data_IF_296499059503
#
_entry.id   IF_296499059503
#
_cell.length_a   1.000
_cell.length_b   1.000
_cell.length_c   1.000
_cell.angle_alpha   90.00
_cell.angle_beta   90.00
_cell.angle_gamma   90.00
#
_symmetry.space_group_name_H-M   'P 1'
#
loop_
_entity.id
_entity.type
_entity.pdbx_description
1 polymer ?
#
# COMPACT_ATOMS: atom_id res chain seq x y z
N UNK A 1 15.70 -20.02 23.11
CA UNK A 1 16.32 -19.45 23.69
C UNK A 1 15.77 -18.31 24.52
N UNK A 2 16.49 -18.19 25.54
CA UNK A 2 16.18 -18.16 27.18
C UNK A 2 15.86 -16.78 27.18
N UNK A 3 14.90 -16.30 28.00
CA UNK A 3 14.79 -15.11 28.69
C UNK A 3 15.25 -14.15 28.03
N UNK A 4 14.08 -13.27 27.23
CA UNK A 4 14.55 -11.41 27.32
C UNK A 4 13.94 -11.01 28.57
N UNK A 5 14.97 -10.97 29.83
CA UNK A 5 14.46 -10.21 31.03
C UNK A 5 13.72 -8.88 30.58
N UNK A 6 12.88 -8.85 31.10
CA UNK A 6 11.83 -7.18 31.23
C UNK A 6 12.49 -6.28 31.77
N UNK A 7 12.99 -5.01 31.18
CA UNK A 7 13.24 -4.13 31.82
C UNK A 7 12.83 -3.64 33.20
N UNK A 8 13.36 -2.78 34.34
CA UNK A 8 12.98 -2.52 35.65
C UNK A 8 11.88 -1.64 35.74
N UNK A 9 11.52 -1.22 34.88
CA UNK A 9 10.66 0.29 34.24
C UNK A 9 10.03 0.13 32.68
N UNK A 10 9.09 0.20 33.13
CA UNK A 10 7.92 0.67 31.87
C UNK A 10 7.79 2.11 31.43
N UNK A 11 7.21 2.25 29.97
CA UNK A 11 6.72 3.54 29.51
C UNK A 11 5.79 4.40 30.57
N UNK A 12 4.97 3.94 31.32
CA UNK A 12 4.47 4.78 32.48
C UNK A 12 4.90 5.40 33.78
N UNK A 13 6.37 4.51 33.73
CA UNK A 13 7.13 4.60 35.22
C UNK A 13 8.13 5.75 34.53
N UNK A 14 8.54 5.56 33.38
CA UNK A 14 9.36 6.77 32.81
C UNK A 14 8.59 8.27 32.30
N UNK A 15 7.50 8.20 32.02
CA UNK A 15 7.01 9.79 31.87
C UNK A 15 6.51 10.00 33.22
N UNK A 16 5.97 8.91 34.01
CA UNK A 16 6.10 9.54 35.88
C UNK A 16 7.05 10.28 36.43
N UNK A 17 8.70 9.72 35.99
CA UNK A 17 9.63 10.55 36.54
C UNK A 17 10.32 11.55 36.00
N UNK A 18 9.94 11.48 34.56
CA UNK A 18 10.04 13.03 33.41
C UNK A 18 9.53 13.79 34.01
N UNK A 19 8.04 13.39 34.25
CA UNK A 19 6.75 14.78 34.71
C UNK A 19 7.32 15.10 36.30
N UNK A 20 7.89 14.43 37.06
CA UNK A 20 8.09 14.73 38.28
C UNK A 20 9.43 15.80 38.49
N UNK A 21 10.08 15.43 37.41
CA UNK A 21 11.83 16.12 37.53
C UNK A 21 12.09 15.93 36.09
N UNK A 22 11.61 16.72 35.28
CA UNK A 22 12.22 17.05 33.83
C UNK A 22 13.58 17.35 33.58
N UNK A 23 14.62 17.52 34.64
CA UNK A 23 16.18 17.52 34.76
C UNK A 23 16.89 17.02 35.22
N UNK A 24 16.26 15.62 35.97
CA UNK A 24 16.18 14.79 36.98
C UNK A 24 16.65 13.60 35.87
N UNK A 25 17.38 12.58 36.45
CA UNK A 25 17.92 11.56 35.79
C UNK A 25 17.27 10.00 36.51
N UNK A 26 17.21 8.99 35.67
CA UNK A 26 16.54 8.00 36.24
C UNK A 26 17.11 6.28 35.65
N UNK A 27 17.58 6.05 36.90
CA UNK A 27 18.01 4.71 36.76
C UNK A 27 17.58 3.26 36.83
N UNK A 28 17.59 2.32 35.49
CA UNK A 28 16.87 1.07 35.46
C UNK A 28 17.78 0.47 35.01
N UNK A 29 17.48 -1.17 34.97
CA UNK A 29 18.02 -1.87 34.76
C UNK A 29 17.46 -3.12 33.40
N UNK A 30 17.99 -3.16 32.53
CA UNK A 30 17.41 -4.37 31.40
C UNK A 30 18.50 -5.53 31.11
N UNK A 31 17.85 -6.96 31.72
CA UNK A 31 18.77 -7.87 31.46
C UNK A 31 19.72 -7.73 32.83
N UNK A 32 21.25 -7.57 32.11
CA UNK A 32 22.31 -7.88 32.94
C UNK A 32 22.83 -6.14 33.02
N UNK A 33 22.44 -5.62 32.35
CA UNK A 33 22.85 -3.87 31.91
C UNK A 33 22.04 -3.25 32.77
N UNK A 34 23.13 -1.95 32.79
CA UNK A 34 22.35 -0.65 33.85
C UNK A 34 22.15 0.46 32.92
N UNK A 35 21.19 1.13 33.28
CA UNK A 35 21.44 2.39 32.51
C UNK A 35 21.05 3.67 33.10
N UNK A 36 21.26 4.89 32.84
CA UNK A 36 20.60 6.39 33.21
C UNK A 36 19.87 6.57 32.32
N UNK A 37 19.42 7.60 32.12
CA UNK A 37 18.00 8.08 31.20
C UNK A 37 18.31 9.55 32.19
N UNK A 38 19.11 10.47 31.00
CA UNK A 38 18.81 11.93 31.74
C UNK A 38 18.08 12.52 31.12
N UNK A 39 17.49 12.78 31.83
CA UNK A 39 15.94 13.81 30.73
C UNK A 39 15.95 15.44 30.67
N UNK A 40 17.09 15.99 31.18
CA UNK A 40 17.61 17.85 30.33
C UNK A 40 18.19 17.37 29.29
N UNK A 41 19.04 16.43 28.87
CA UNK A 41 19.29 16.08 27.54
C UNK A 41 18.92 15.21 26.41
N UNK A 42 18.27 14.33 27.31
CA UNK A 42 17.54 13.67 26.14
C UNK A 42 18.14 12.17 25.91
N UNK A 43 19.27 11.66 27.07
CA UNK A 43 20.22 10.87 26.41
C UNK A 43 19.91 9.51 27.53
N UNK A 44 20.07 8.70 26.98
CA UNK A 44 20.17 6.67 27.69
C UNK A 44 21.36 6.97 27.44
N UNK A 45 22.07 6.94 28.87
CA UNK A 45 23.59 6.04 28.97
C UNK A 45 23.25 4.36 29.42
N UNK A 46 24.17 3.66 28.76
CA UNK A 46 24.27 2.56 29.33
C UNK A 46 25.92 2.48 30.79
N UNK A 47 25.58 1.99 31.79
CA UNK A 47 26.90 2.11 32.38
C UNK A 47 27.86 1.42 32.66
N UNK A 48 27.40 0.08 31.93
CA UNK A 48 28.76 -0.83 31.34
C UNK A 48 29.22 -0.81 30.47
N UNK A 49 29.02 -0.17 29.38
CA UNK A 49 29.58 -0.39 28.11
C UNK A 49 29.82 1.41 27.95
N UNK A 50 29.16 2.50 28.63
CA UNK A 50 29.67 3.96 27.90
C UNK A 50 28.89 3.94 26.85
N UNK A 51 27.83 3.55 26.43
CA UNK A 51 27.42 3.77 25.08
C UNK A 51 26.05 4.65 25.29
N UNK A 52 25.94 5.57 24.82
CA UNK A 52 24.86 6.61 24.76
C UNK A 52 24.02 6.28 23.55
N UNK A 53 22.91 6.85 23.91
CA UNK A 53 21.64 6.85 22.42
C UNK A 53 20.99 8.13 23.01
N UNK A 54 20.45 8.68 22.09
CA UNK A 54 19.12 9.62 22.24
C UNK A 54 17.93 9.18 22.25
N UNK A 55 17.47 9.49 23.36
CA UNK A 55 15.52 9.27 23.76
C UNK A 55 14.78 10.66 23.22
N UNK A 56 13.57 10.39 22.60
CA UNK A 56 12.96 11.27 22.58
C UNK A 56 11.45 11.32 23.21
N UNK A 57 10.76 11.92 24.19
CA UNK A 57 9.01 12.06 24.88
C UNK A 57 8.23 12.42 23.48
N UNK A 58 7.35 11.34 23.75
CA UNK A 58 6.40 11.26 22.31
C UNK A 58 5.30 12.23 23.15
N UNK A 59 4.64 13.66 22.10
CA UNK A 59 3.92 14.39 22.50
C UNK A 59 2.63 13.55 23.10
N UNK A 60 1.48 13.94 24.33
CA UNK A 60 0.51 13.15 24.77
C UNK A 60 -0.51 13.34 23.98
N UNK A 61 -0.48 13.72 22.50
CA UNK A 61 -1.61 13.89 21.05
C UNK A 61 -2.04 12.51 20.92
N UNK A 62 -0.81 11.44 21.51
CA UNK A 62 -1.34 10.26 20.67
C UNK A 62 -1.57 8.43 21.87
N UNK A 63 -1.77 8.89 23.19
CA UNK A 63 -3.01 8.47 23.93
C UNK A 63 -4.72 8.90 23.70
N UNK A 64 -5.29 7.53 23.18
CA UNK A 64 -6.83 8.24 23.45
C UNK A 64 -7.51 8.10 24.57
N UNK A 65 -8.01 9.49 24.55
CA UNK A 65 -8.61 9.68 25.83
C UNK A 65 -10.16 8.96 26.05
N UNK A 66 -9.99 7.92 26.73
CA UNK A 66 -11.76 7.59 26.73
C UNK A 66 -12.42 8.97 27.59
N UNK A 67 -13.52 9.27 26.56
CA UNK A 67 -14.27 10.73 27.58
C UNK A 67 -14.23 11.82 26.57
N UNK A 68 -15.52 12.08 25.93
CA UNK A 68 -16.02 13.28 25.32
C UNK A 68 -15.59 14.47 25.27
N UNK A 69 -15.54 15.23 24.72
CA UNK A 69 -16.32 16.80 24.13
C UNK A 69 -15.71 17.07 22.58
N UNK A 70 -16.12 17.61 22.06
CA UNK A 70 -15.63 18.13 20.53
C UNK A 70 -15.34 19.44 20.55
N UNK A 71 -14.27 20.05 20.07
CA UNK A 71 -13.96 21.67 19.75
C UNK A 71 -12.99 21.66 18.40
N UNK A 72 -13.22 21.87 17.03
CA UNK A 72 -12.56 21.89 16.16
C UNK A 72 -11.67 22.62 16.15
N UNK A 73 -10.24 21.52 15.53
CA UNK A 73 -9.79 22.39 13.75
C UNK A 73 -8.75 21.73 13.66
N UNK A 74 -8.39 21.04 12.74
CA UNK A 74 -6.86 20.67 11.91
C UNK A 74 -7.01 18.75 12.53
N UNK A 75 -7.75 18.15 11.89
CA UNK A 75 -7.64 16.77 11.92
C UNK A 75 -6.67 16.46 10.43
N UNK A 76 -5.89 16.20 10.35
CA UNK A 76 -4.93 15.79 9.12
C UNK A 76 -5.78 13.96 9.43
N UNK A 77 -6.89 13.63 8.61
CA UNK A 77 -7.78 12.07 9.26
C UNK A 77 -6.89 11.49 8.34
N UNK A 78 -5.68 10.71 7.89
CA UNK A 78 -5.13 10.11 7.32
C UNK A 78 -5.56 8.09 7.61
N UNK A 79 -6.44 8.19 8.72
CA UNK A 79 -6.89 6.76 9.00
C UNK A 79 -8.33 6.55 8.82
N UNK A 80 -9.22 7.08 7.72
CA UNK A 80 -10.68 5.64 7.70
C UNK A 80 -10.08 4.73 6.55
N UNK A 81 -10.46 3.44 6.94
CA UNK A 81 -10.79 2.73 5.76
C UNK A 81 -11.97 3.28 4.73
N UNK A 82 -11.95 2.83 3.42
CA UNK A 82 -13.17 3.35 2.74
C UNK A 82 -14.19 3.02 3.40
N UNK A 83 -15.42 3.73 3.34
CA UNK A 83 -16.77 3.43 3.83
C UNK A 83 -17.65 2.84 3.06
N UNK A 84 -17.15 1.95 1.59
CA UNK A 84 -17.66 1.12 0.91
C UNK A 84 -16.61 -0.49 1.61
N UNK A 85 -15.65 -0.33 2.36
CA UNK A 85 -15.57 -1.35 3.27
C UNK A 85 -16.49 -2.27 4.28
N UNK A 86 -16.01 -2.92 4.40
CA UNK A 86 -17.00 -4.08 5.35
C UNK A 86 -16.33 -3.91 6.34
N UNK A 87 -16.61 -2.71 7.64
CA UNK A 87 -15.85 -2.33 8.19
C UNK A 87 -15.60 -3.62 9.38
N UNK A 88 -16.63 -4.78 9.67
CA UNK A 88 -16.59 -5.84 10.24
C UNK A 88 -15.30 -6.97 9.86
N UNK A 89 -14.52 -6.85 8.34
CA UNK A 89 -13.83 -7.69 8.03
C UNK A 89 -12.55 -6.75 8.01
N UNK A 90 -12.19 -5.79 8.39
CA UNK A 90 -10.61 -5.18 8.08
C UNK A 90 -9.90 -5.70 9.26
N UNK A 91 -9.22 -6.55 9.26
CA UNK A 91 -7.88 -6.92 10.20
C UNK A 91 -7.06 -5.94 10.34
N UNK A 92 -6.74 -5.88 11.78
CA UNK A 92 -5.59 -5.15 12.48
C UNK A 92 -4.44 -5.38 11.76
N UNK A 93 -3.40 -6.59 11.26
CA UNK A 93 -2.79 -6.37 10.26
C UNK A 93 -3.00 -7.24 9.13
N UNK A 94 -2.64 -7.48 8.06
CA UNK A 94 -2.50 -8.28 6.78
C UNK A 94 -3.69 -7.68 5.73
N UNK A 95 -4.59 -8.73 5.11
CA UNK A 95 -5.39 -8.68 4.25
C UNK A 95 -6.86 -9.33 4.67
N UNK A 96 -7.82 -9.14 4.29
CA UNK A 96 -9.18 -9.67 4.19
C UNK A 96 -9.73 -10.08 2.75
N UNK A 97 -10.20 -10.72 2.30
CA UNK A 97 -10.84 -10.66 0.89
C UNK A 97 -12.25 -10.62 1.07
N UNK A 98 -13.04 -10.09 1.01
CA UNK A 98 -14.49 -9.78 0.65
C UNK A 98 -15.54 -10.11 -0.54
N UNK A 99 -15.70 -10.80 -0.72
CA UNK A 99 -16.90 -11.14 -1.82
C UNK A 99 -18.06 -10.29 -2.24
N UNK A 100 -17.55 -10.04 -3.52
CA UNK A 100 -18.64 -9.03 -4.07
C UNK A 100 -19.90 -9.91 -4.68
N UNK A 101 -20.97 -9.29 -3.91
CA UNK A 101 -22.75 -9.39 -4.66
C UNK A 101 -22.35 -8.74 -6.31
N UNK A 102 -23.32 -9.50 -7.34
CA UNK A 102 -23.20 -9.44 -8.71
C UNK A 102 -24.17 -8.34 -8.82
N UNK A 103 -24.82 -7.87 -7.88
CA UNK A 103 -25.64 -6.88 -7.85
C UNK A 103 -25.49 -5.82 -7.46
N UNK A 104 -24.19 -5.84 -6.81
CA UNK A 104 -23.74 -4.44 -6.15
C UNK A 104 -23.03 -3.14 -6.98
N UNK A 105 -23.29 -2.36 -6.81
CA UNK A 105 -23.02 -1.05 -7.85
C UNK A 105 -21.09 -1.25 -8.41
N UNK A 106 -20.58 -1.53 -7.02
CA UNK A 106 -19.03 -1.76 -6.77
C UNK A 106 -18.76 -3.06 -8.29
N UNK A 107 -19.59 -4.19 -8.25
CA UNK A 107 -19.09 -5.27 -8.90
C UNK A 107 -19.91 -5.41 -10.34
N UNK A 108 -20.98 -4.11 -10.43
CA UNK A 108 -21.12 -4.20 -12.02
C UNK A 108 -20.09 -2.74 -12.78
N UNK A 109 -19.63 -1.82 -11.98
CA UNK A 109 -18.72 -1.70 -12.42
C UNK A 109 -17.09 -2.07 -12.91
N UNK A 110 -16.75 -2.65 -12.34
CA UNK A 110 -15.95 -3.85 -12.06
C UNK A 110 -15.94 -4.86 -13.81
N UNK A 111 -17.42 -4.84 -13.61
CA UNK A 111 -17.83 -6.23 -14.48
C UNK A 111 -17.59 -5.29 -16.03
N UNK A 112 -18.05 -4.26 -16.01
CA UNK A 112 -18.38 -3.19 -17.27
C UNK A 112 -16.83 -3.36 -17.90
N UNK A 113 -15.94 -2.69 -16.99
CA UNK A 113 -14.70 -2.49 -17.28
C UNK A 113 -13.75 -3.84 -18.02
N UNK A 114 -14.20 -4.56 -17.49
CA UNK A 114 -14.09 -6.14 -17.66
C UNK A 114 -14.50 -6.22 -18.81
N UNK A 115 -15.47 -5.83 -19.17
CA UNK A 115 -16.50 -6.50 -20.52
C UNK A 115 -15.95 -6.25 -21.72
N UNK A 116 -15.32 -4.93 -21.99
CA UNK A 116 -15.02 -3.67 -22.66
C UNK A 116 -14.22 -4.60 -23.74
N UNK A 117 -13.60 -5.73 -23.30
CA UNK A 117 -12.30 -6.17 -24.44
C UNK A 117 -12.21 -7.66 -23.94
N UNK A 118 -13.20 -8.48 -22.70
CA UNK A 118 -13.54 -9.64 -22.64
C UNK A 118 -14.56 -10.34 -22.76
N UNK A 119 -15.44 -9.79 -24.32
CA UNK A 119 -17.14 -10.50 -24.09
C UNK A 119 -17.05 -11.40 -23.87
N UNK A 120 -16.01 -12.87 -24.04
CA UNK A 120 -16.52 -14.27 -24.23
C UNK A 120 -15.85 -15.12 -23.20
N UNK A 121 -16.10 -14.14 -21.99
CA UNK A 121 -15.29 -14.71 -20.54
C UNK A 121 -16.41 -14.44 -19.50
N UNK A 122 -16.65 -14.95 -18.81
CA UNK A 122 -17.70 -15.11 -17.58
C UNK A 122 -16.62 -15.10 -16.50
N UNK A 123 -17.14 -13.72 -15.66
CA UNK A 123 -16.41 -13.18 -14.07
C UNK A 123 -17.14 -14.59 -13.19
N UNK A 124 -16.51 -15.63 -12.91
CA UNK A 124 -17.18 -16.81 -11.73
C UNK A 124 -16.86 -16.25 -10.28
N UNK A 125 -15.91 -15.07 -9.92
CA UNK A 125 -15.97 -14.59 -8.56
C UNK A 125 -15.08 -13.18 -8.72
N UNK A 126 -15.70 -12.20 -8.22
CA UNK A 126 -14.95 -10.98 -7.57
C UNK A 126 -14.94 -10.69 -6.18
N UNK A 127 -13.71 -10.29 -5.74
CA UNK A 127 -13.38 -10.61 -4.68
C UNK A 127 -12.47 -9.10 -4.36
N UNK A 128 -13.30 -8.54 -3.14
CA UNK A 128 -12.23 -7.03 -2.97
C UNK A 128 -11.61 -6.99 -1.88
N UNK A 129 -9.62 -6.58 -2.18
CA UNK A 129 -9.13 -6.61 -0.99
C UNK A 129 -9.11 -5.90 0.15
N UNK A 130 -9.54 -6.29 1.27
CA UNK A 130 -9.34 -5.01 2.60
C UNK A 130 -8.18 -5.35 3.23
N UNK A 131 -6.84 -4.41 2.81
CA UNK A 131 -5.76 -4.32 3.69
C UNK A 131 -5.31 -2.79 3.98
N UNK A 132 -5.64 -2.81 5.24
CA UNK A 132 -5.74 -1.59 5.71
C UNK A 132 -4.38 -0.80 5.97
N UNK A 133 -2.97 -1.53 5.95
CA UNK A 133 -1.99 -0.98 5.91
C UNK A 133 -1.44 -0.66 4.40
N UNK A 134 -1.16 -1.43 3.60
CA UNK A 134 -1.48 -1.20 2.00
C UNK A 134 -2.32 0.18 1.95
N UNK A 135 -3.07 0.29 1.91
CA UNK A 135 -4.43 1.61 1.89
C UNK A 135 -3.73 2.65 2.25
N UNK A 136 -3.51 3.00 3.61
CA UNK A 136 -2.85 4.04 4.65
C UNK A 136 -1.88 4.26 4.06
N UNK A 137 -0.63 3.62 3.45
CA UNK A 137 0.25 3.76 2.29
C UNK A 137 0.23 4.77 1.43
N UNK A 138 -0.99 3.74 0.23
CA UNK A 138 -1.07 4.41 -1.13
C UNK A 138 -1.81 5.56 -0.31
N UNK A 139 -2.77 5.91 0.56
CA UNK A 139 -3.44 7.12 0.77
C UNK A 139 -2.15 8.33 0.64
N UNK A 140 -1.18 8.23 1.69
CA UNK A 140 0.15 8.63 2.32
C UNK A 140 0.99 8.85 0.79
N UNK A 141 0.95 7.82 -0.11
CA UNK A 141 1.62 8.36 -1.46
C UNK A 141 0.73 9.34 -2.23
N UNK A 142 -0.58 9.18 -2.18
CA UNK A 142 -1.72 9.77 -3.08
C UNK A 142 -1.58 11.63 -2.43
N UNK A 143 -1.23 11.72 -1.41
CA UNK A 143 -1.47 12.78 -0.78
C UNK A 143 0.35 13.68 -0.86
N UNK A 144 1.25 12.71 -0.82
CA UNK A 144 2.49 13.40 -1.08
C UNK A 144 2.43 13.76 -3.14
N UNK A 145 1.87 12.96 -3.64
CA UNK A 145 1.76 13.40 -5.09
C UNK A 145 0.97 15.07 -5.40
N UNK A 146 0.21 14.59 -4.83
CA UNK A 146 -0.64 16.30 -4.54
C UNK A 146 -0.28 17.32 -4.13
N UNK A 147 0.69 17.43 -3.15
CA UNK A 147 1.16 18.63 -2.57
C UNK A 147 2.75 19.08 -3.36
N UNK A 148 3.72 17.73 -4.14
CA UNK A 148 4.71 17.98 -4.76
C UNK A 148 3.82 18.29 -6.50
N UNK A 149 3.02 17.85 -6.83
CA UNK A 149 2.38 18.46 -8.10
C UNK A 149 1.83 19.68 -7.79
N UNK A 150 1.61 20.50 -6.68
CA UNK A 150 0.43 21.73 -6.23
C UNK A 150 -0.77 21.31 -7.22
N UNK A 151 -1.05 20.04 -7.33
CA UNK A 151 -2.41 20.00 -7.82
C UNK A 151 -3.79 19.38 -6.62
N UNK A 152 -4.50 19.46 -7.08
CA UNK A 152 -5.77 19.28 -5.87
C UNK A 152 -5.99 17.71 -6.05
N UNK A 153 -5.65 17.18 -7.12
CA UNK A 153 -5.82 15.76 -7.81
C UNK A 153 -4.63 15.19 -8.32
N UNK A 154 -4.87 13.63 -8.17
CA UNK A 154 -3.84 12.54 -8.98
C UNK A 154 -4.46 12.18 -9.51
N UNK A 155 -4.16 12.18 -11.09
CA UNK A 155 -4.68 10.87 -11.81
C UNK A 155 -4.77 9.24 -11.19
N UNK A 156 -5.39 8.77 -11.30
CA UNK A 156 -5.92 7.59 -10.24
C UNK A 156 -6.60 6.72 -10.98
N UNK A 157 -6.15 5.72 -11.65
CA UNK A 157 -6.70 4.57 -12.73
C UNK A 157 -6.89 3.28 -12.20
N UNK A 158 -8.49 2.51 -12.23
CA UNK A 158 -8.64 1.34 -11.77
C UNK A 158 -7.93 0.69 -13.25
N UNK A 159 -6.58 -0.46 -13.26
CA UNK A 159 -6.08 -1.10 -14.12
C UNK A 159 -5.82 -2.61 -13.72
N UNK A 160 -5.72 -3.25 -15.04
CA UNK A 160 -5.47 -4.75 -14.71
C UNK A 160 -4.28 -5.31 -14.90
N UNK A 161 -4.17 -6.27 -13.89
CA UNK A 161 -2.46 -7.06 -14.01
C UNK A 161 -2.83 -8.41 -14.06
N UNK A 162 -2.57 -9.08 -14.40
CA UNK A 162 -2.77 -10.54 -15.33
C UNK A 162 -0.91 -11.30 -14.53
N UNK A 163 -1.54 -11.88 -13.71
CA UNK A 163 -0.48 -12.87 -12.68
C UNK A 163 -1.03 -14.54 -12.47
N UNK A 164 0.43 -14.90 -11.82
CA UNK A 164 -0.30 -16.54 -11.27
C UNK A 164 -0.81 -16.71 -10.44
N UNK A 165 -2.05 -17.33 -10.42
CA UNK A 165 -2.70 -17.90 -8.75
C UNK A 165 -2.09 -17.52 -7.59
N UNK A 166 -0.71 -18.34 -7.96
CA UNK A 166 0.49 -18.72 -6.92
C UNK A 166 0.61 -17.69 -5.94
N UNK A 167 0.67 -16.00 -7.00
CA UNK A 167 1.04 -14.93 -6.36
C UNK A 167 -0.02 -13.93 -5.26
N UNK A 168 -0.82 -14.23 -6.13
CA UNK A 168 -1.82 -13.13 -5.45
C UNK A 168 -1.71 -13.12 -3.79
N UNK A 169 -1.92 -14.80 -2.85
CA UNK A 169 -1.80 -14.08 -1.39
C UNK A 169 -0.46 -13.20 -1.08
N UNK A 170 0.36 -13.38 -2.16
CA UNK A 170 1.97 -12.34 -1.29
C UNK A 170 1.38 -10.71 -1.84
N UNK A 171 0.80 -11.01 -3.42
CA UNK A 171 0.45 -9.71 -3.51
C UNK A 171 -0.32 -8.84 -2.51
N UNK A 172 -1.23 -9.67 -2.39
CA UNK A 172 -2.41 -8.86 -1.17
C UNK A 172 -1.95 -8.82 0.12
N UNK A 173 -0.77 -9.06 0.48
CA UNK A 173 0.08 -9.14 1.55
C UNK A 173 1.52 -7.86 1.59
N UNK A 174 1.79 -8.02 0.79
CA UNK A 174 2.99 -7.37 0.78
C UNK A 174 2.53 -6.39 -0.72
N UNK A 175 2.25 -6.08 -1.32
CA UNK A 175 1.88 -5.40 -2.61
C UNK A 175 2.50 -5.72 -3.87
N UNK A 176 2.53 -5.29 -4.58
CA UNK A 176 3.12 -5.84 -6.19
C UNK A 176 4.90 -5.41 -6.12
N UNK A 177 5.17 -6.21 -6.42
CA UNK A 177 6.59 -6.45 -6.75
C UNK A 177 7.50 -6.84 -7.62
N UNK A 178 8.30 -6.38 -8.68
CA UNK A 178 8.25 -6.49 -10.02
C UNK A 178 9.64 -7.31 -9.63
N UNK A 179 10.62 -7.12 -8.52
CA UNK A 179 11.55 -8.12 -8.60
C UNK A 179 10.78 -9.54 -8.39
N UNK A 180 10.13 -9.96 -8.29
CA UNK A 180 9.66 -11.20 -7.47
C UNK A 180 8.67 -11.58 -8.48
N UNK A 181 7.41 -10.49 -9.28
CA UNK A 181 6.37 -11.58 -9.96
C UNK A 181 6.81 -11.32 -11.57
N UNK A 182 8.15 -11.29 -12.02
CA UNK A 182 9.12 -11.44 -13.28
C UNK A 182 8.76 -9.85 -14.08
N UNK A 183 9.81 -9.97 -15.17
CA UNK A 183 10.38 -8.37 -15.78
C UNK A 183 9.64 -9.40 -17.16
N UNK A 184 8.34 -10.00 -17.37
CA UNK A 184 8.04 -9.78 -18.92
C UNK A 184 7.61 -9.08 -19.35
N UNK A 185 8.59 -8.48 -20.46
CA UNK A 185 8.42 -7.82 -21.65
C UNK A 185 9.18 -6.19 -20.62
N UNK A 186 10.11 -5.91 -20.54
CA UNK A 186 10.56 -4.39 -19.65
C UNK A 186 10.34 -3.38 -21.32
N UNK A 187 9.55 -3.62 -22.14
CA UNK A 187 9.82 -2.07 -23.42
C UNK A 187 10.03 -1.05 -22.83
N UNK A 188 8.80 -0.51 -21.72
CA UNK A 188 9.08 0.54 -20.87
C UNK A 188 8.92 1.22 -19.76
N UNK A 189 10.50 0.28 -19.13
CA UNK A 189 11.05 0.36 -18.03
C UNK A 189 11.17 -0.56 -17.09
N UNK A 190 11.86 -1.05 -15.78
CA UNK A 190 11.92 -2.22 -15.06
C UNK A 190 10.85 -1.77 -13.63
N UNK A 191 9.77 -2.02 -14.18
CA UNK A 191 8.92 -1.34 -13.20
C UNK A 191 7.32 -2.89 -13.10
N UNK A 192 6.39 -2.18 -12.43
CA UNK A 192 5.01 -3.22 -12.37
C UNK A 192 4.18 -3.05 -13.63
N UNK A 193 4.09 -3.77 -14.47
CA UNK A 193 3.21 -3.76 -15.70
C UNK A 193 1.70 -3.39 -15.32
N UNK A 194 1.01 -2.08 -15.49
CA UNK A 194 -0.39 -2.41 -15.62
C UNK A 194 -1.28 -1.91 -16.39
N UNK A 195 -2.77 -2.80 -17.29
CA UNK A 195 -3.14 -2.65 -19.03
C UNK A 195 -4.41 -2.08 -18.69
N UNK A 196 -4.67 -0.60 -19.33
CA UNK A 196 -6.05 -0.58 -19.17
C UNK A 196 -7.33 -1.65 -19.58
N UNK A 197 -6.73 -1.98 -20.95
CA UNK A 197 -7.51 -3.46 -21.10
C UNK A 197 -7.28 -4.18 -20.92
N UNK A 198 -8.45 -5.62 -19.82
CA UNK A 198 -8.49 -6.65 -19.46
C UNK A 198 -7.95 -7.89 -20.39
N UNK A 199 -7.88 -7.40 -22.24
CA UNK A 199 -7.40 -8.40 -22.69
C UNK A 199 -6.14 -8.47 -23.18
N UNK A 200 -5.17 -7.40 -22.31
CA UNK A 200 -3.73 -7.28 -22.99
C UNK A 200 -3.35 -8.35 -21.40
N UNK A 201 -3.90 -7.87 -20.28
CA UNK A 201 -3.34 -8.57 -18.79
C UNK A 201 -3.95 -9.61 -19.01
N UNK A 202 -4.85 -10.56 -19.91
CA UNK A 202 -5.30 -12.13 -19.89
C UNK A 202 -4.01 -12.78 -20.83
N UNK A 203 -3.09 -12.36 -21.12
CA UNK A 203 -1.78 -12.93 -21.49
C UNK A 203 -0.92 -13.39 -20.93
N UNK A 204 -0.74 -12.43 -19.99
CA UNK A 204 -0.18 -12.91 -18.53
C UNK A 204 -1.01 -13.42 -17.54
N UNK A 205 -2.11 -13.76 -17.29
CA UNK A 205 -2.77 -14.73 -16.50
C UNK A 205 -2.77 -16.07 -16.88
N UNK A 206 -2.24 -16.84 -16.03
CA UNK A 206 -2.39 -18.39 -15.90
C UNK A 206 -3.52 -19.05 -15.66
N UNK A 207 -3.76 -20.14 -16.42
CA UNK A 207 -5.38 -20.98 -15.84
C UNK A 207 -4.98 -21.78 -14.94
N UNK A 208 -5.45 -22.06 -14.29
CA UNK A 208 -5.72 -23.22 -13.08
C UNK A 208 -6.98 -23.52 -13.14
N UNK A 209 -6.95 -25.51 -13.54
CA UNK A 209 -8.12 -25.60 -14.44
C UNK A 209 -9.43 -25.28 -14.97
N UNK A 210 -8.87 -24.31 -15.64
CA UNK A 210 -9.54 -23.40 -17.07
C UNK A 210 -10.08 -22.39 -16.19
N UNK A 211 -9.61 -22.09 -15.50
CA UNK A 211 -10.12 -20.49 -14.59
C UNK A 211 -8.76 -19.54 -14.55
N UNK A 212 -9.03 -18.61 -14.39
CA UNK A 212 -7.74 -17.63 -14.84
C UNK A 212 -8.51 -16.31 -13.66
N UNK A 213 -7.04 -15.99 -13.07
CA UNK A 213 -7.14 -15.14 -12.27
C UNK A 213 -6.51 -13.47 -12.66
N UNK A 214 -6.91 -12.40 -12.73
CA UNK A 214 -6.08 -10.92 -12.65
C UNK A 214 -6.48 -10.33 -11.51
N UNK A 215 -5.37 -9.33 -11.04
CA UNK A 215 -6.21 -7.98 -10.33
C UNK A 215 -6.22 -6.90 -11.40
N UNK A 216 -7.60 -6.18 -10.40
CA UNK A 216 -7.93 -4.96 -10.73
C UNK A 216 -7.52 -4.21 -9.54
N UNK A 217 -6.34 -3.14 -10.19
CA UNK A 217 -5.50 -2.37 -9.21
C UNK A 217 -5.82 -0.78 -8.77
N UNK A 218 -5.74 -0.13 -7.47
CA UNK A 218 -5.43 1.02 -8.07
C UNK A 218 -4.51 1.66 -8.01
N UNK A 219 -4.36 2.66 -8.87
CA UNK A 219 -3.08 2.92 -9.74
C UNK A 219 -2.78 4.72 -9.70
N UNK A 220 -1.79 5.18 -8.87
CA UNK A 220 -1.48 6.34 -8.99
C UNK A 220 -1.10 7.06 -10.15
N UNK A 221 -1.26 7.07 -11.55
CA UNK A 221 -0.43 7.35 -12.73
C UNK A 221 0.40 8.55 -12.76
N UNK A 222 -0.65 9.49 -11.82
CA UNK A 222 0.24 11.13 -12.05
C UNK A 222 0.11 11.23 -13.49
N UNK A 223 1.35 12.03 -13.75
CA UNK A 223 2.29 12.77 -14.88
C UNK A 223 2.73 11.55 -15.70
N UNK A 224 2.55 10.94 -16.55
CA UNK A 224 3.19 9.90 -17.14
C UNK A 224 3.91 10.57 -18.63
N UNK A 225 5.20 9.94 -18.90
CA UNK A 225 5.81 9.85 -20.27
C UNK A 225 5.85 8.50 -21.21
N UNK A 226 6.68 8.76 -22.29
CA UNK A 226 6.52 7.53 -22.74
C UNK A 226 7.71 6.76 -22.39
N UNK A 227 7.29 5.44 -22.04
CA UNK A 227 9.40 4.59 -21.54
C UNK A 227 9.80 3.97 -22.34
N UNK A 228 11.03 3.55 -21.65
CA UNK A 228 11.78 2.84 -22.40
C UNK A 228 12.62 2.22 -21.28
N UNK A 229 13.12 0.77 -22.22
CA UNK A 229 13.71 -0.60 -21.84
C UNK A 229 14.11 -0.15 -20.38
N UNK A 230 15.45 0.83 -20.59
CA UNK A 230 16.43 1.17 -19.82
C UNK A 230 16.20 1.74 -18.22
N UNK A 231 15.00 1.85 -18.25
CA UNK A 231 14.26 2.69 -17.42
C UNK A 231 14.27 1.98 -16.04
N UNK A 232 14.98 2.61 -14.46
CA UNK A 232 14.67 2.12 -13.64
C UNK A 232 13.49 3.02 -12.41
N UNK A 233 13.55 4.00 -12.89
CA UNK A 233 12.65 4.85 -12.63
C UNK A 233 11.97 5.82 -13.52
N UNK A 234 11.18 6.89 -13.59
CA UNK A 234 10.40 7.52 -14.33
C UNK A 234 11.59 8.88 -14.77
N UNK A 235 12.23 8.83 -16.11
CA UNK A 235 12.97 10.37 -16.23
C UNK A 235 12.41 11.64 -15.73
N UNK A 236 13.31 12.79 -15.70
CA UNK A 236 13.45 14.13 -15.19
C UNK A 236 12.10 14.58 -16.28
N UNK A 237 11.42 15.66 -15.73
CA UNK A 237 10.48 16.35 -16.07
C UNK A 237 11.55 17.82 -16.81
N UNK A 238 10.76 17.83 -18.54
CA UNK A 238 11.63 18.73 -19.26
C UNK A 238 11.90 20.59 -18.80
N UNK A 239 10.54 20.58 -17.85
CA UNK A 239 10.33 22.11 -17.15
C UNK A 239 11.12 21.98 -15.99
N UNK A 240 11.53 20.98 -15.33
CA UNK A 240 11.90 20.84 -13.66
C UNK A 240 12.79 19.50 -13.72
N UNK A 241 13.97 19.77 -13.88
CA UNK A 241 15.09 18.41 -13.82
C UNK A 241 14.78 17.82 -12.66
N UNK A 242 15.02 18.88 -11.41
CA UNK A 242 14.65 17.93 -9.98
C UNK A 242 13.68 17.55 -9.76
N UNK A 243 12.37 17.32 -10.40
CA UNK A 243 11.00 16.35 -10.58
C UNK A 243 11.13 15.40 -11.98
N UNK A 244 10.75 14.22 -11.13
CA UNK A 244 10.49 13.08 -12.34
C UNK A 244 9.02 12.81 -12.46
N UNK A 245 8.83 12.54 -13.66
CA UNK A 245 7.08 11.68 -13.85
C UNK A 245 6.75 10.99 -12.91
N UNK A 246 5.90 10.34 -13.02
CA UNK A 246 5.33 10.15 -11.93
C UNK A 246 5.31 8.23 -12.38
N UNK A 247 5.01 7.95 -13.65
CA UNK A 247 4.86 6.69 -14.53
C UNK A 247 5.32 6.63 -15.69
N UNK A 248 5.83 5.72 -16.25
CA UNK A 248 5.99 5.64 -17.43
C UNK A 248 4.65 4.94 -18.44
N UNK A 249 4.95 4.86 -19.70
CA UNK A 249 3.65 4.76 -20.67
C UNK A 249 4.39 4.12 -21.90
N UNK A 250 3.45 3.05 -22.85
CA UNK A 250 3.66 2.73 -23.82
C UNK A 250 3.73 3.80 -25.18
N UNK A 251 2.29 5.00 -25.12
CA UNK A 251 2.07 6.33 -26.09
C UNK A 251 1.45 7.16 -24.63
N UNK A 252 1.97 8.31 -25.35
CA UNK A 252 1.84 9.08 -24.10
C UNK A 252 0.15 10.23 -24.51
N UNK A 253 -0.33 9.78 -25.77
CA UNK A 253 -1.31 10.21 -26.54
C UNK A 253 -3.15 9.26 -26.02
N UNK A 254 -2.82 7.91 -25.93
CA UNK A 254 -3.26 7.07 -25.70
C UNK A 254 -2.97 5.88 -25.19
N UNK A 255 -2.44 6.21 -23.54
CA UNK A 255 -1.61 5.20 -22.84
C UNK A 255 -2.53 3.88 -22.56
N UNK A 256 -1.83 2.87 -23.26
CA UNK A 256 -2.93 1.06 -23.04
C UNK A 256 -1.74 0.36 -21.88
N UNK A 257 -1.25 0.49 -21.47
CA UNK A 257 -0.25 0.33 -20.59
C UNK A 257 0.76 1.29 -19.72
N UNK A 258 0.96 0.83 -18.51
CA UNK A 258 1.63 1.91 -17.53
C UNK A 258 2.27 1.04 -16.72
N UNK A 259 3.42 1.36 -16.22
CA UNK A 259 4.81 1.41 -15.54
C UNK A 259 4.92 1.81 -14.67
N UNK A 260 5.10 0.88 -13.80
CA UNK A 260 4.98 1.60 -12.03
C UNK A 260 5.80 1.50 -11.34
N UNK A 261 7.15 1.93 -11.04
CA UNK A 261 8.13 1.78 -10.06
C UNK A 261 8.04 1.83 -8.78
N UNK A 262 7.36 2.99 -7.99
CA UNK A 262 6.85 2.97 -6.56
C UNK A 262 5.55 1.83 -5.98
N UNK A 263 6.15 0.52 -5.65
CA UNK A 263 4.81 0.29 -5.13
C UNK A 263 3.32 1.35 -4.61
N UNK A 264 4.21 2.00 -3.82
CA UNK A 264 3.07 2.70 -3.00
C UNK A 264 2.43 3.29 -3.60
N UNK A 265 2.44 3.70 -5.20
CA UNK A 265 1.88 4.06 -6.19
C UNK A 265 0.49 3.44 -6.34
N UNK A 266 0.62 1.93 -5.50
CA UNK A 266 -0.52 0.73 -6.40
C UNK A 266 -1.06 0.23 -5.32
N UNK A 267 -2.61 -0.27 -5.26
CA UNK A 267 -3.58 -0.49 -4.65
C UNK A 267 -4.41 -1.84 -4.98
N UNK A 268 -3.88 -3.39 -4.49
CA UNK A 268 -4.55 -4.39 -5.29
C UNK A 268 -6.06 -4.79 -5.04
N UNK A 269 -6.63 -3.29 -5.69
CA UNK A 269 -8.30 -3.07 -5.33
C UNK A 269 -9.15 -4.67 -4.95
N UNK A 270 -8.91 -5.26 -6.36
CA UNK A 270 -9.50 -6.60 -6.66
C UNK A 270 -9.12 -7.89 -7.26
N UNK A 271 -9.41 -9.06 -6.86
CA UNK A 271 -9.00 -10.10 -7.49
C UNK A 271 -10.40 -10.69 -8.40
N UNK A 272 -10.26 -10.64 -9.71
CA UNK A 272 -11.21 -11.17 -10.51
C UNK A 272 -10.86 -12.58 -10.84
N UNK A 273 -11.90 -13.44 -10.95
CA UNK A 273 -11.73 -15.08 -11.04
C UNK A 273 -12.55 -15.38 -12.18
N UNK A 274 -12.06 -15.86 -13.63
CA UNK A 274 -13.12 -15.74 -14.66
C UNK A 274 -12.63 -17.14 -15.87
N UNK A 275 -13.48 -17.53 -16.38
CA UNK A 275 -13.37 -18.41 -17.28
C UNK A 275 -13.80 -18.04 -18.89
N UNK A 276 -13.77 -18.86 -19.86
CA UNK A 276 -14.19 -18.84 -21.08
C UNK A 276 -15.72 -19.15 -20.89
N UNK A 277 -16.50 -18.37 -21.79
CA UNK A 277 -17.57 -18.82 -21.82
C UNK A 277 -17.87 -19.94 -22.70
N UNK A 278 -18.62 -20.97 -21.87
CA UNK A 278 -18.60 -22.75 -22.67
C UNK A 278 -20.16 -21.89 -23.84
N UNK A 279 -19.65 -22.01 -25.25
CA UNK A 279 -21.09 -22.19 -26.22
C UNK A 279 -21.45 -23.54 -25.82
N UNK A 280 -22.54 -23.74 -25.35
CA UNK A 280 -23.44 -24.79 -25.80
C UNK A 280 -23.60 -25.01 -27.01
N UNK A 281 -22.71 -25.97 -27.44
CA UNK A 281 -22.77 -26.45 -28.75
C UNK A 281 -24.10 -27.76 -28.49
N UNK A 282 -25.46 -27.83 -29.04
CA UNK A 282 -25.88 -28.47 -29.13
C UNK A 282 -26.11 -29.38 -29.93
N UNK A 283 -25.10 -30.26 -30.22
CA UNK A 283 -25.45 -31.16 -31.08
C UNK A 283 -25.88 -32.11 -31.28
#
# INVERSE_FOLDING_TARGET
HPYHSSASVNSADLEQAFLADPKGTLLFSAGSQIYEIDFKDMVQRNLVSETRRKVVRLPKALSPPFGHNMSQDTNLSFSSCPPEWDQSAVPDIGYKLVELSSSSSEYVKIKRLFEKTMKHYNICRLQRVQNPSLWQVFQWQKEQMKKLNKSKCVDERLLFHGTNPSLLPAICEQNFDWRICGVNGTAYGKGSYFARDARYAHDYSSSKSGRYSMFVAQVLVGEFVQGQSEYLRPPPRPSSPNRLYDSCVDDPEDPSIFVIFEKYQIYPAYILEYRIESSCVIL
#
